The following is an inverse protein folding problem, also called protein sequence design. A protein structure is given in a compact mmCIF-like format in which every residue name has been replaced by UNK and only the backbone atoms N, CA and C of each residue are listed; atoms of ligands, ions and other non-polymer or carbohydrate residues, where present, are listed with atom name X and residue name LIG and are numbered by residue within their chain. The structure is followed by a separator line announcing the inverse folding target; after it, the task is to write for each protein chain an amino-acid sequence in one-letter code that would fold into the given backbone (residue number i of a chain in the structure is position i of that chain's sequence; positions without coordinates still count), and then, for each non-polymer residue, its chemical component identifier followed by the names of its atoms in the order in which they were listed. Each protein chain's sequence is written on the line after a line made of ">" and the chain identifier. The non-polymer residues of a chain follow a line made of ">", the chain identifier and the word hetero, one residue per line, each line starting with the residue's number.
data_IF_159383388914
#
_entry.id   IF_159383388914
#
_cell.length_a   1.000
_cell.length_b   1.000
_cell.length_c   1.000
_cell.angle_alpha   90.00
_cell.angle_beta   90.00
_cell.angle_gamma   90.00
#
_symmetry.space_group_name_H-M   'P 1'
#
loop_
_entity.id
_entity.type
_entity.pdbx_description
1 polymer ?
#
# COMPACT_ATOMS: atom_id res chain seq x y z
N UNK A 1 -6.28 -54.68 -44.67
CA UNK A 1 -5.75 -54.15 -43.06
C UNK A 1 -4.76 -54.39 -42.89
N UNK A 2 -3.35 -54.28 -44.00
CA UNK A 2 -2.19 -54.33 -43.65
C UNK A 2 -1.88 -52.57 -44.29
N UNK A 3 -2.84 -51.75 -45.33
CA UNK A 3 -1.92 -50.27 -45.17
C UNK A 3 -2.84 -49.60 -44.71
N UNK A 4 -3.99 -49.69 -43.78
CA UNK A 4 -4.68 -49.11 -42.97
C UNK A 4 -3.69 -49.14 -41.62
N UNK A 5 -3.42 -50.11 -41.64
CA UNK A 5 -1.92 -49.85 -39.99
C UNK A 5 -0.65 -49.03 -40.64
N UNK A 6 -0.68 -49.27 -41.51
CA UNK A 6 0.75 -49.00 -42.01
C UNK A 6 0.37 -47.12 -42.47
N UNK A 7 -0.84 -46.65 -42.46
CA UNK A 7 -0.75 -45.05 -42.78
C UNK A 7 -1.10 -45.01 -41.21
N UNK A 8 -1.38 -45.70 -40.44
CA UNK A 8 -1.99 -44.78 -38.87
C UNK A 8 -0.19 -44.82 -38.16
N UNK A 9 0.39 -45.84 -38.66
CA UNK A 9 2.27 -45.89 -37.96
C UNK A 9 2.99 -45.03 -38.28
N UNK A 10 2.68 -44.11 -39.59
CA UNK A 10 3.69 -43.94 -40.41
C UNK A 10 3.05 -42.02 -40.32
N UNK A 11 1.48 -41.65 -39.54
CA UNK A 11 0.99 -40.73 -39.02
C UNK A 11 1.25 -40.47 -37.46
N UNK A 12 1.30 -41.56 -37.10
CA UNK A 12 1.61 -40.94 -35.43
C UNK A 12 2.68 -40.85 -35.24
N UNK A 13 4.05 -40.51 -35.88
CA UNK A 13 5.61 -39.74 -35.35
C UNK A 13 5.48 -38.75 -36.28
N UNK A 14 4.66 -38.32 -37.24
CA UNK A 14 4.68 -37.18 -37.68
C UNK A 14 3.46 -35.83 -37.28
N UNK A 15 2.69 -36.91 -36.25
CA UNK A 15 1.96 -35.69 -35.46
C UNK A 15 2.51 -35.39 -34.24
N UNK A 16 2.94 -36.43 -33.35
CA UNK A 16 3.90 -36.23 -32.13
C UNK A 16 4.94 -35.76 -32.07
N UNK A 17 6.09 -35.60 -33.37
CA UNK A 17 7.06 -34.98 -33.83
C UNK A 17 6.68 -32.97 -33.98
N UNK A 18 5.43 -32.71 -34.66
CA UNK A 18 4.56 -31.80 -34.76
C UNK A 18 4.67 -31.15 -33.42
N UNK A 19 3.33 -31.77 -32.57
CA UNK A 19 2.65 -31.58 -31.36
C UNK A 19 4.33 -30.91 -30.65
N UNK A 20 5.32 -32.03 -30.33
CA UNK A 20 6.61 -31.40 -29.01
C UNK A 20 7.08 -30.26 -30.07
N UNK A 21 7.68 -30.42 -31.56
CA UNK A 21 7.65 -28.67 -31.94
C UNK A 21 6.95 -27.27 -31.32
N UNK A 22 5.53 -27.79 -31.33
CA UNK A 22 4.34 -26.76 -31.01
C UNK A 22 4.22 -26.46 -29.74
N UNK A 23 4.80 -27.31 -28.60
CA UNK A 23 4.80 -27.28 -27.16
C UNK A 23 6.27 -26.71 -27.06
N UNK A 24 7.51 -26.92 -27.50
CA UNK A 24 8.46 -26.74 -27.47
C UNK A 24 8.68 -24.75 -27.72
N UNK A 25 8.18 -24.16 -29.13
CA UNK A 25 7.33 -23.04 -29.55
C UNK A 25 6.94 -21.98 -28.07
N UNK A 26 5.83 -23.12 -28.09
CA UNK A 26 5.13 -22.34 -26.72
C UNK A 26 5.36 -22.07 -25.72
N UNK A 27 6.69 -22.81 -24.84
CA UNK A 27 7.12 -22.66 -23.90
C UNK A 27 8.12 -22.17 -23.85
N UNK A 28 9.14 -21.93 -25.22
CA UNK A 28 9.93 -20.61 -25.85
C UNK A 28 9.36 -19.07 -25.61
N UNK A 29 8.11 -19.02 -26.37
CA UNK A 29 7.45 -17.70 -26.11
C UNK A 29 6.92 -17.74 -24.85
N UNK A 30 6.41 -18.48 -23.75
CA UNK A 30 6.59 -18.50 -22.39
C UNK A 30 7.79 -17.98 -21.80
N UNK A 31 9.11 -18.38 -21.94
CA UNK A 31 10.22 -17.80 -21.38
C UNK A 31 10.36 -16.76 -21.78
N UNK A 32 10.02 -16.23 -23.57
CA UNK A 32 10.46 -15.20 -24.07
C UNK A 32 9.72 -13.55 -22.96
N UNK A 33 8.43 -14.07 -23.31
CA UNK A 33 7.21 -13.47 -22.45
C UNK A 33 7.17 -13.09 -21.11
N UNK A 34 7.89 -14.10 -20.32
CA UNK A 34 8.00 -13.70 -18.97
C UNK A 34 9.57 -12.97 -18.72
N UNK A 35 10.41 -12.81 -19.39
CA UNK A 35 11.78 -12.40 -19.58
C UNK A 35 11.28 -10.78 -19.76
N UNK A 36 10.34 -10.51 -20.48
CA UNK A 36 10.17 -9.37 -21.51
C UNK A 36 9.32 -8.57 -20.18
N UNK A 37 8.24 -9.24 -19.66
CA UNK A 37 7.36 -8.44 -18.45
C UNK A 37 8.43 -8.57 -17.54
N UNK A 38 9.58 -9.55 -16.98
CA UNK A 38 10.78 -9.09 -15.94
C UNK A 38 11.66 -7.73 -16.21
N UNK A 39 11.70 -7.72 -17.54
CA UNK A 39 12.83 -6.25 -17.87
C UNK A 39 11.76 -5.42 -17.92
N UNK A 40 10.74 -5.69 -18.35
CA UNK A 40 9.82 -3.93 -18.12
C UNK A 40 9.56 -3.66 -16.80
N UNK A 41 9.49 -4.60 -16.05
CA UNK A 41 9.14 -4.35 -14.55
C UNK A 41 10.63 -3.81 -14.18
N UNK A 42 11.69 -4.24 -14.14
CA UNK A 42 12.86 -3.65 -13.35
C UNK A 42 12.87 -2.53 -14.43
N UNK A 43 13.19 -2.19 -15.79
CA UNK A 43 12.83 -1.11 -15.81
C UNK A 43 12.38 0.36 -15.71
N UNK A 44 10.92 -0.13 -15.49
CA UNK A 44 9.55 0.66 -14.06
C UNK A 44 10.20 0.95 -13.20
N UNK A 45 10.99 0.01 -12.28
CA UNK A 45 11.38 0.22 -10.61
C UNK A 45 12.47 0.74 -10.84
N UNK A 46 13.40 1.29 -11.70
CA UNK A 46 14.27 1.90 -11.94
C UNK A 46 13.74 3.09 -12.43
N UNK A 47 13.10 3.41 -13.34
CA UNK A 47 12.61 4.29 -13.43
C UNK A 47 12.09 5.64 -12.92
N UNK A 48 10.81 4.92 -11.66
CA UNK A 48 10.69 5.16 -10.61
C UNK A 48 11.82 5.63 -9.96
N UNK A 49 12.50 4.74 -9.35
CA UNK A 49 13.68 4.99 -8.00
C UNK A 49 14.48 6.29 -8.61
N UNK A 50 14.56 6.25 -9.82
CA UNK A 50 15.44 7.35 -10.24
C UNK A 50 14.65 8.95 -10.08
N UNK A 51 13.40 8.93 -10.26
CA UNK A 51 12.62 10.19 -10.28
C UNK A 51 12.46 9.90 -9.48
N UNK A 52 12.29 9.20 -8.10
CA UNK A 52 12.13 9.74 -6.60
C UNK A 52 13.07 10.38 -5.94
N UNK A 53 14.33 9.65 -6.56
CA UNK A 53 16.11 9.90 -5.81
C UNK A 53 16.15 11.62 -6.47
N UNK A 54 15.99 11.85 -7.91
CA UNK A 54 16.34 13.36 -7.77
C UNK A 54 15.50 14.08 -7.60
N UNK A 55 14.09 14.00 -7.03
CA UNK A 55 13.24 14.61 -6.28
C UNK A 55 13.87 14.64 -4.94
N UNK A 56 14.56 14.09 -4.33
CA UNK A 56 15.12 14.15 -3.02
C UNK A 56 13.97 13.64 -2.05
N UNK A 57 13.30 12.97 -2.28
CA UNK A 57 12.01 12.45 -1.71
C UNK A 57 12.50 11.02 -0.90
N UNK A 58 13.46 11.02 -0.40
CA UNK A 58 14.18 10.03 0.41
C UNK A 58 13.25 8.66 1.07
N UNK A 59 11.70 9.11 1.88
CA UNK A 59 11.37 8.27 2.44
C UNK A 59 10.72 7.66 1.42
N UNK A 60 10.10 8.07 0.20
CA UNK A 60 9.18 7.44 -1.08
C UNK A 60 9.80 6.28 -1.76
N UNK A 61 10.95 6.96 -1.54
CA UNK A 61 12.19 5.96 -1.89
C UNK A 61 12.41 4.52 -1.38
N UNK A 62 12.51 4.92 -0.22
CA UNK A 62 12.73 3.77 1.29
C UNK A 62 11.36 2.72 0.97
N UNK A 63 10.01 3.83 1.14
CA UNK A 63 8.69 2.73 0.69
C UNK A 63 8.96 2.12 -0.69
N UNK A 64 9.16 2.54 -1.77
CA UNK A 64 9.26 1.74 -2.89
C UNK A 64 9.84 0.84 -2.93
N UNK A 65 11.11 0.52 -2.08
CA UNK A 65 12.04 -0.35 -2.19
C UNK A 65 11.94 -1.78 -1.24
N UNK A 66 11.26 -0.97 -0.17
CA UNK A 66 10.48 -2.28 0.87
C UNK A 66 9.42 -3.25 -0.17
N UNK A 67 8.23 -2.22 -0.46
CA UNK A 67 7.55 -2.62 -1.69
C UNK A 67 7.85 -3.96 -2.40
N UNK A 68 9.06 -3.65 -2.84
CA UNK A 68 10.15 -4.55 -4.09
C UNK A 68 10.56 -5.22 -3.69
N UNK A 69 10.97 -5.29 -2.42
CA UNK A 69 11.43 -6.35 -1.51
C UNK A 69 10.66 -7.33 -1.10
N UNK A 70 9.29 -7.25 -0.33
CA UNK A 70 8.33 -7.98 -0.15
C UNK A 70 7.63 -8.57 -1.20
N UNK A 71 7.49 -7.74 -2.37
CA UNK A 71 6.87 -8.59 -3.67
C UNK A 71 7.64 -9.81 -4.31
N UNK A 72 9.08 -9.20 -3.96
CA UNK A 72 10.68 -10.61 -4.10
C UNK A 72 10.61 -11.41 -3.24
N UNK A 73 10.20 -11.42 -2.08
CA UNK A 73 10.27 -12.37 -1.16
C UNK A 73 8.86 -13.35 -1.33
N UNK A 74 7.89 -12.52 -1.79
CA UNK A 74 6.58 -13.77 -2.21
C UNK A 74 6.61 -14.34 -3.10
N UNK A 75 7.18 -13.72 -4.16
CA UNK A 75 7.76 -14.37 -5.30
C UNK A 75 8.82 -15.64 -5.32
N UNK A 76 9.34 -15.46 -4.26
CA UNK A 76 10.05 -16.25 -4.12
C UNK A 76 9.50 -17.34 -3.29
N UNK A 77 8.38 -16.86 -2.55
CA UNK A 77 7.52 -17.76 -1.65
C UNK A 77 6.41 -19.00 -2.98
N UNK A 78 6.06 -18.44 -3.82
CA UNK A 78 4.98 -18.95 -4.66
C UNK A 78 5.87 -19.48 -5.64
N UNK A 79 7.47 -19.23 -6.40
CA UNK A 79 8.04 -19.73 -6.93
C UNK A 79 8.45 -21.43 -5.59
N UNK A 80 9.41 -21.19 -4.70
CA UNK A 80 9.63 -22.71 -4.14
C UNK A 80 8.11 -23.38 -3.56
N UNK A 81 7.22 -22.43 -3.67
CA UNK A 81 5.73 -23.27 -3.66
C UNK A 81 5.41 -24.50 -4.82
N UNK A 82 5.49 -23.90 -6.41
CA UNK A 82 5.52 -24.34 -7.07
C UNK A 82 6.44 -25.62 -7.58
N UNK A 83 7.48 -25.51 -7.04
CA UNK A 83 8.01 -26.41 -6.98
C UNK A 83 8.09 -27.58 -6.05
N UNK A 84 7.26 -27.25 -4.89
CA UNK A 84 7.20 -28.31 -4.16
C UNK A 84 6.14 -28.95 -4.35
N UNK A 85 5.41 -28.10 -4.83
CA UNK A 85 3.96 -29.12 -5.80
C UNK A 85 4.16 -30.27 -6.70
N UNK A 86 5.56 -29.29 -7.89
CA UNK A 86 5.45 -30.22 -8.98
C UNK A 86 6.89 -31.66 -8.50
N UNK A 87 7.43 -31.06 -7.79
CA UNK A 87 8.47 -32.16 -6.91
C UNK A 87 7.62 -33.51 -5.96
N UNK A 88 6.22 -33.35 -5.93
CA UNK A 88 5.26 -34.90 -5.41
C UNK A 88 5.61 -34.45 -3.59
N UNK A 89 6.04 -33.61 -3.25
CA UNK A 89 6.36 -33.53 -1.62
C UNK A 89 4.72 -33.29 -1.06
N UNK A 90 3.88 -32.19 -1.83
CA UNK A 90 2.44 -31.94 -1.04
C UNK A 90 2.01 -32.95 -1.22
N UNK A 91 1.94 -33.98 -1.75
CA UNK A 91 1.43 -35.57 -2.22
C UNK A 91 1.82 -36.08 -0.80
N UNK A 92 3.32 -36.11 -0.73
CA UNK A 92 3.58 -37.03 0.34
C UNK A 92 2.87 -36.35 1.76
N UNK A 93 3.06 -35.13 1.87
CA UNK A 93 2.53 -34.47 3.38
C UNK A 93 0.83 -34.73 3.58
N UNK A 94 0.12 -34.79 2.32
CA UNK A 94 -1.30 -34.86 2.06
C UNK A 94 -1.73 -36.36 2.35
N UNK A 95 -0.99 -37.06 2.03
CA UNK A 95 -1.03 -38.86 2.21
C UNK A 95 -0.87 -39.44 4.30
N UNK A 96 0.24 -38.05 4.53
CA UNK A 96 0.82 -38.54 5.89
C UNK A 96 -0.63 -37.55 6.96
N UNK A 97 -0.67 -36.65 6.69
CA UNK A 97 -1.57 -35.90 7.58
C UNK A 97 -3.10 -36.02 7.33
N UNK A 98 -3.60 -35.60 6.38
CA UNK A 98 -5.03 -35.47 5.85
C UNK A 98 -5.30 -37.03 4.99
N UNK A 99 -4.93 -37.97 4.39
CA UNK A 99 -5.14 -38.81 3.47
C UNK A 99 -5.82 -38.71 2.55
N UNK A 100 -6.65 -39.64 1.72
CA UNK A 100 -7.12 -39.65 0.81
C UNK A 100 -8.53 -39.31 0.76
N UNK A 101 -8.21 -38.10 0.07
CA UNK A 101 -9.87 -37.49 0.01
C UNK A 101 -10.95 -38.18 -0.42
N UNK A 102 -12.16 -38.20 -0.54
CA UNK A 102 -13.36 -38.94 -1.60
C UNK A 102 -13.13 -38.89 -3.22
N UNK A 103 -12.92 -36.58 -3.30
CA UNK A 103 -13.08 -35.91 -4.15
C UNK A 103 -11.49 -36.60 -4.89
N UNK A 104 -10.67 -36.90 -4.34
CA UNK A 104 -8.92 -37.22 -5.03
C UNK A 104 -9.02 -38.53 -5.21
N UNK A 105 -9.52 -39.36 -4.53
CA UNK A 105 -10.05 -41.06 -4.88
C UNK A 105 -11.04 -41.34 -6.07
N UNK A 106 -11.93 -40.14 -6.48
CA UNK A 106 -12.73 -40.50 -7.60
C UNK A 106 -11.86 -39.95 -8.58
N UNK A 107 -11.35 -38.60 -8.86
CA UNK A 107 -9.69 -38.38 -9.80
C UNK A 107 -9.12 -39.17 -10.11
N UNK A 108 -8.46 -40.37 -8.94
CA UNK A 108 -7.81 -41.20 -9.27
C UNK A 108 -8.04 -42.07 -10.01
N UNK A 109 -9.82 -42.51 -9.62
CA UNK A 109 -10.12 -43.93 -10.37
C UNK A 109 -10.34 -43.43 -11.42
N UNK A 110 -10.99 -41.81 -12.12
CA UNK A 110 -10.94 -41.96 -13.77
C UNK A 110 -9.50 -40.75 -14.30
N UNK A 111 -9.03 -41.23 -13.60
CA UNK A 111 -7.67 -40.55 -14.32
C UNK A 111 -6.14 -42.55 -14.59
N UNK A 112 -6.68 -43.15 -14.03
CA UNK A 112 -6.72 -44.28 -13.94
C UNK A 112 -7.18 -45.48 -14.66
N UNK A 113 -8.62 -44.84 -15.22
CA UNK A 113 -9.24 -45.43 -16.01
C UNK A 113 -9.16 -44.99 -17.76
N UNK A 114 -8.58 -43.56 -17.40
CA UNK A 114 -8.47 -42.90 -18.62
C UNK A 114 -6.85 -42.97 -19.30
N UNK A 115 -6.29 -43.56 -18.36
CA UNK A 115 -4.87 -44.20 -18.15
C UNK A 115 -3.53 -42.86 -18.60
N UNK A 116 -3.98 -42.39 -17.60
CA UNK A 116 -3.42 -40.86 -17.77
C UNK A 116 -2.50 -41.27 -16.52
N UNK A 117 -1.06 -40.69 -16.63
CA UNK A 117 0.09 -40.94 -15.66
C UNK A 117 0.22 -39.80 -14.69
N UNK A 118 -0.64 -38.89 -14.77
CA UNK A 118 -0.13 -37.41 -13.91
C UNK A 118 -1.36 -37.57 -12.90
N UNK A 119 -0.96 -38.04 -11.57
CA UNK A 119 -1.67 -37.80 -10.40
C UNK A 119 -2.43 -36.64 -10.19
N UNK A 120 -4.00 -36.96 -10.38
CA UNK A 120 -4.43 -35.34 -9.98
C UNK A 120 -3.99 -34.85 -8.27
N UNK A 121 -4.81 -32.79 -8.56
CA UNK A 121 -4.24 -32.30 -7.77
C UNK A 121 -4.72 -32.70 -6.08
N UNK A 122 -3.93 -32.87 -5.05
CA UNK A 122 -4.42 -33.28 -4.21
C UNK A 122 -5.37 -32.24 -3.59
N UNK A 123 -6.23 -32.00 -2.04
CA UNK A 123 -7.12 -31.26 -1.65
C UNK A 123 -6.09 -30.00 -1.30
N UNK A 124 -4.82 -30.47 -0.39
CA UNK A 124 -3.54 -29.85 -0.02
C UNK A 124 -3.14 -28.90 -1.08
N UNK A 125 -3.07 -29.57 -2.38
CA UNK A 125 -2.49 -28.48 -3.67
C UNK A 125 -3.28 -27.48 -3.45
N UNK A 126 -4.90 -28.25 -3.77
CA UNK A 126 -6.14 -26.84 -4.01
C UNK A 126 -5.98 -25.55 -3.04
N UNK A 127 -6.14 -25.81 -1.65
CA UNK A 127 -5.94 -25.21 -0.02
C UNK A 127 -5.06 -24.20 -0.83
N UNK A 128 -4.15 -24.75 -0.80
CA UNK A 128 -2.37 -24.65 -1.10
C UNK A 128 -2.31 -23.02 -1.95
N UNK A 129 -3.16 -23.12 -2.97
CA UNK A 129 -2.72 -22.75 -4.13
C UNK A 129 -4.24 -21.12 -3.96
N UNK A 130 -5.35 -21.68 -3.39
CA UNK A 130 -6.02 -20.67 -3.15
C UNK A 130 -5.43 -19.72 -2.06
N UNK A 131 -4.76 -20.13 -0.96
CA UNK A 131 -4.13 -19.10 -0.29
C UNK A 131 -3.28 -18.77 -0.92
N UNK A 132 -2.70 -18.71 -2.11
CA UNK A 132 -1.30 -17.95 -2.88
C UNK A 132 -1.96 -17.21 -3.50
N UNK A 133 -2.91 -17.19 -3.99
CA UNK A 133 -3.74 -16.42 -5.36
C UNK A 133 -3.97 -15.12 -4.23
N UNK A 134 -5.03 -15.94 -2.87
CA UNK A 134 -5.40 -14.70 -2.05
C UNK A 134 -4.75 -13.80 -1.64
N UNK A 135 -3.12 -14.03 -0.92
CA UNK A 135 -1.80 -13.61 -0.34
C UNK A 135 -1.87 -12.89 -1.62
N UNK A 136 -1.39 -13.56 -2.79
CA UNK A 136 -1.01 -12.18 -3.84
C UNK A 136 -2.12 -11.23 -4.49
N UNK A 137 -3.30 -11.26 -4.41
CA UNK A 137 -4.41 -10.35 -4.33
C UNK A 137 -4.30 -9.15 -3.15
N UNK A 138 -4.49 -9.74 -2.13
CA UNK A 138 -4.11 -8.53 -1.04
C UNK A 138 -3.04 -7.96 -1.08
N UNK A 139 -1.68 -8.47 -1.44
CA UNK A 139 -0.13 -7.80 -1.84
C UNK A 139 -0.70 -6.67 -2.95
N UNK A 140 -0.92 -7.37 -3.75
CA UNK A 140 -1.51 -6.28 -4.91
C UNK A 140 -2.24 -5.42 -4.55
N UNK A 141 -3.22 -5.26 -4.14
CA UNK A 141 -4.37 -4.36 -3.66
C UNK A 141 -3.34 -3.56 -2.61
N UNK A 142 -2.28 -4.09 -1.58
CA UNK A 142 -1.68 -2.92 -0.70
C UNK A 142 -0.71 -2.40 -1.13
N UNK A 143 0.11 -2.91 -2.42
CA UNK A 143 1.16 -1.94 -3.29
C UNK A 143 0.44 -0.82 -4.10
N UNK A 144 -1.02 -1.32 -4.70
CA UNK A 144 -1.64 -0.36 -4.82
C UNK A 144 -2.54 0.38 -3.83
N UNK A 145 -2.66 0.50 -3.00
CA UNK A 145 -2.90 1.42 -1.98
C UNK A 145 -2.04 2.23 -1.52
N UNK A 146 -0.56 2.03 -1.53
CA UNK A 146 1.06 2.42 -0.84
C UNK A 146 1.13 3.43 -1.99
N UNK A 147 0.86 2.80 -3.48
CA UNK A 147 1.20 3.68 -4.74
C UNK A 147 0.41 5.51 -5.16
N UNK A 148 -0.71 4.58 -4.24
CA UNK A 148 -2.33 6.20 -4.35
C UNK A 148 -1.63 6.76 -3.24
N UNK A 149 -1.08 6.08 -2.23
CA UNK A 149 -1.10 7.37 -0.75
C UNK A 149 -0.28 8.25 -1.11
N UNK A 150 1.13 7.43 -1.64
CA UNK A 150 2.75 8.23 -2.53
C UNK A 150 2.46 9.25 -3.45
N UNK A 151 1.07 9.00 -4.61
CA UNK A 151 0.88 9.85 -5.06
C UNK A 151 -0.26 10.87 -4.46
N UNK A 152 -0.87 10.47 -4.21
CA UNK A 152 -1.96 11.75 -3.22
C UNK A 152 -0.84 12.72 -2.25
N UNK A 153 0.20 12.00 -1.30
CA UNK A 153 0.91 12.45 -0.44
C UNK A 153 2.16 13.25 -1.10
N UNK A 154 2.60 12.88 -2.53
CA UNK A 154 3.25 13.82 -3.24
C UNK A 154 2.88 15.24 -3.70
N UNK A 155 2.09 15.04 -4.12
CA UNK A 155 1.22 16.34 -4.55
C UNK A 155 0.43 17.33 -3.45
N UNK A 156 0.36 16.71 -2.18
CA UNK A 156 0.11 17.53 -0.81
C UNK A 156 1.20 18.21 -0.32
N UNK A 157 2.40 17.35 -0.82
CA UNK A 157 3.89 17.89 0.08
C UNK A 157 4.27 19.09 -1.00
N UNK A 158 3.91 19.36 -1.93
CA UNK A 158 4.35 20.11 -3.25
C UNK A 158 3.83 21.04 -2.91
N UNK A 159 2.23 21.29 -2.30
CA UNK A 159 1.40 22.54 -1.94
C UNK A 159 1.92 22.99 -0.93
N UNK A 160 1.98 22.15 0.29
CA UNK A 160 2.82 22.45 1.13
C UNK A 160 4.27 23.43 1.00
N UNK A 161 5.00 22.68 0.35
CA UNK A 161 6.45 23.48 -0.31
C UNK A 161 6.21 24.71 -1.04
N UNK A 162 5.40 24.80 -1.41
CA UNK A 162 4.64 26.10 -2.29
C UNK A 162 3.99 27.07 -0.97
N UNK A 163 3.61 26.53 0.12
CA UNK A 163 3.49 27.67 0.88
C UNK A 163 4.31 27.83 2.24
N UNK A 164 5.19 26.87 2.01
CA UNK A 164 6.61 27.43 3.14
C UNK A 164 7.31 28.16 2.63
N UNK A 165 6.81 28.52 0.60
CA UNK A 165 8.07 29.89 0.05
C UNK A 165 7.47 30.92 0.14
N UNK A 166 5.87 30.71 0.64
CA UNK A 166 5.62 32.32 0.23
C UNK A 166 6.02 32.99 1.78
N UNK A 167 6.16 34.37 1.89
CA UNK A 167 6.28 35.27 3.09
C UNK A 167 5.20 35.71 3.85
N UNK A 168 5.60 36.76 4.86
CA UNK A 168 4.29 37.35 5.57
C UNK A 168 3.59 38.10 4.83
N UNK A 169 4.11 38.55 3.87
CA UNK A 169 4.03 40.20 2.37
C UNK A 169 3.12 39.22 1.94
N UNK A 170 3.40 37.85 1.22
CA UNK A 170 2.76 37.45 0.62
C UNK A 170 1.42 37.06 0.59
N UNK A 171 1.30 36.62 1.92
CA UNK A 171 0.28 36.22 2.49
C UNK A 171 -1.08 37.36 3.19
N UNK A 172 -0.34 38.31 3.16
CA UNK A 172 -1.40 39.81 2.96
C UNK A 172 -1.61 40.20 1.73
N UNK A 173 -1.09 39.73 0.81
CA UNK A 173 -1.49 40.51 -0.79
C UNK A 173 -2.29 39.56 -1.06
N UNK A 174 -2.19 38.30 -0.51
CA UNK A 174 -3.42 36.73 -0.98
C UNK A 174 -4.34 37.37 -0.31
N UNK A 175 -4.39 37.66 1.06
CA UNK A 175 -5.81 38.10 1.49
C UNK A 175 -6.78 39.43 1.28
N UNK A 176 -6.05 40.53 0.66
CA UNK A 176 -6.18 41.67 0.17
C UNK A 176 -6.92 41.30 -1.37
N UNK A 177 -6.19 40.66 -2.09
CA UNK A 177 -6.73 40.02 -3.47
C UNK A 177 -7.81 39.31 -3.43
N UNK A 178 -8.16 38.38 -2.29
CA UNK A 178 -9.49 38.21 -1.82
C UNK A 178 -10.45 38.82 -1.73
N UNK A 179 -10.23 39.95 -0.87
CA UNK A 179 -11.14 41.20 -0.41
C UNK A 179 -11.24 42.17 -1.76
N UNK A 180 -10.30 41.97 -2.48
CA UNK A 180 -10.70 43.19 -3.93
C UNK A 180 -10.77 42.32 -4.62
N UNK A 181 -10.17 41.52 -5.18
CA UNK A 181 -10.56 41.10 -6.41
C UNK A 181 -10.99 39.39 -6.12
N UNK A 182 -12.53 38.66 -6.93
CA UNK A 182 -12.99 37.43 -6.78
C UNK A 182 -11.44 36.55 -7.51
N UNK A 183 -10.73 37.11 -7.99
CA UNK A 183 -9.67 36.09 -8.82
C UNK A 183 -8.94 34.71 -8.21
N UNK A 184 -9.10 35.10 -6.58
CA UNK A 184 -8.64 33.95 -5.60
C UNK A 184 -9.62 32.68 -4.98
N UNK A 185 -9.25 31.66 -5.27
CA UNK A 185 -10.01 30.99 -4.36
C UNK A 185 -9.47 30.84 -2.99
N UNK A 186 -10.78 31.04 -2.12
CA UNK A 186 -10.73 31.33 -1.03
C UNK A 186 -10.37 30.36 0.04
N UNK A 187 -10.83 29.01 -0.51
CA UNK A 187 -9.99 27.65 -0.06
C UNK A 187 -8.44 27.99 -0.18
N UNK A 188 -7.81 28.42 -1.07
CA UNK A 188 -6.12 27.82 -1.20
C UNK A 188 -5.67 29.01 -0.15
N UNK A 189 -6.73 30.77 -0.11
CA UNK A 189 -6.17 31.41 1.17
C UNK A 189 -6.22 30.99 2.37
N UNK A 190 -7.70 30.44 2.52
CA UNK A 190 -7.90 29.73 3.97
C UNK A 190 -6.61 28.49 4.23
N UNK A 191 -6.13 27.58 3.25
CA UNK A 191 -4.76 26.64 3.03
C UNK A 191 -3.48 26.96 3.90
N UNK A 192 -3.15 27.97 2.85
CA UNK A 192 -1.89 29.15 2.83
C UNK A 192 -1.86 29.26 4.66
N UNK A 193 -3.01 30.24 4.82
CA UNK A 193 -3.12 30.70 6.15
C UNK A 193 -2.79 29.57 7.48
N UNK A 194 -3.67 28.17 6.94
CA UNK A 194 -3.69 27.69 8.12
C UNK A 194 -2.40 26.67 8.18
N UNK A 195 -1.48 26.81 6.99
CA UNK A 195 -0.15 26.01 6.80
C UNK A 195 0.78 27.21 8.00
N UNK A 196 0.55 28.68 7.74
CA UNK A 196 1.66 29.17 8.07
C UNK A 196 1.10 29.24 9.67
N UNK A 197 0.22 29.30 10.06
CA UNK A 197 -0.74 28.98 11.48
C UNK A 197 0.36 28.39 12.08
N UNK A 198 0.17 26.89 11.35
CA UNK A 198 0.48 25.36 11.91
C UNK A 198 2.36 25.40 12.24
N UNK A 199 2.32 25.98 11.51
CA UNK A 199 4.36 26.48 11.63
C UNK A 199 4.68 27.31 12.59
N UNK A 200 3.73 28.67 12.87
CA UNK A 200 4.04 29.18 13.91
C UNK A 200 3.61 28.57 15.52
N UNK A 201 2.58 27.81 15.55
CA UNK A 201 2.49 26.97 16.49
C UNK A 201 3.71 25.79 17.04
N UNK A 202 4.09 25.36 15.51
CA UNK A 202 5.38 24.62 16.02
C UNK A 202 6.56 24.99 16.24
N UNK A 203 6.77 25.96 15.51
CA UNK A 203 8.52 26.69 16.62
C UNK A 203 8.01 27.45 17.76
N UNK A 204 6.88 27.60 17.99
CA UNK A 204 6.64 28.84 19.09
C UNK A 204 4.91 28.24 19.87
N UNK A 205 5.62 26.98 20.32
CA UNK A 205 4.65 26.61 21.18
C UNK A 205 4.30 26.85 22.25
N UNK A 206 3.02 26.71 22.50
CA UNK A 206 2.21 27.71 24.21
C UNK A 206 2.50 27.17 24.98
N UNK A 207 2.76 25.74 25.06
CA UNK A 207 3.41 24.77 26.35
C UNK A 207 4.28 25.76 27.01
N UNK A 208 4.38 26.28 28.06
CA UNK A 208 5.59 26.56 28.81
C UNK A 208 6.41 25.47 29.20
N UNK A 209 6.41 24.19 29.06
CA UNK A 209 7.29 23.30 29.45
C UNK A 209 7.64 22.18 28.28
N UNK A 210 7.61 22.98 27.41
CA UNK A 210 8.39 22.87 25.74
C UNK A 210 9.32 23.72 25.57
N UNK A 211 11.06 23.38 25.98
CA UNK A 211 11.84 24.09 25.77
C UNK A 211 11.66 25.31 24.50
N UNK A 212 11.53 26.43 24.57
CA UNK A 212 11.97 27.50 23.51
C UNK A 212 12.80 27.10 21.99
N UNK A 213 12.80 27.51 20.93
CA UNK A 213 13.83 26.87 20.02
C UNK A 213 15.22 28.09 20.74
N UNK A 214 16.20 27.03 20.31
CA UNK A 214 17.29 27.95 20.36
C UNK A 214 17.53 28.91 19.69
N UNK A 215 18.64 30.28 20.26
CA UNK A 215 19.10 30.99 18.85
C UNK A 215 19.50 30.49 17.81
N UNK A 216 19.37 31.10 16.52
CA UNK A 216 20.50 30.55 15.25
C UNK A 216 21.70 30.55 15.81
N UNK A 217 22.57 29.47 15.82
CA UNK A 217 23.89 29.52 15.59
C UNK A 217 24.26 29.74 14.28
N UNK A 218 25.36 30.72 13.79
CA UNK A 218 25.77 31.01 12.22
C UNK A 218 26.72 29.89 11.72
N UNK A 219 25.79 29.28 10.51
CA UNK A 219 26.68 28.65 9.54
C UNK A 219 25.61 27.21 9.48
N UNK A 220 24.12 27.49 10.45
CA UNK A 220 23.34 26.28 9.89
C UNK A 220 22.30 26.82 9.03
N UNK A 221 21.62 25.62 8.25
CA UNK A 221 20.52 25.99 7.50
C UNK A 221 19.06 26.64 7.52
N UNK A 222 18.66 27.28 7.10
CA UNK A 222 16.96 27.47 7.94
C UNK A 222 16.75 26.67 7.91
N UNK A 223 15.65 26.11 9.04
CA UNK A 223 14.29 24.99 9.04
C UNK A 223 13.63 25.96 8.49
N UNK A 224 13.02 24.63 7.29
CA UNK A 224 11.98 23.84 6.60
C UNK A 224 10.96 23.14 7.04
N UNK A 225 9.91 24.01 7.39
CA UNK A 225 8.48 23.07 8.04
C UNK A 225 8.46 22.03 7.15
N UNK A 226 8.37 22.29 5.68
CA UNK A 226 7.78 21.45 4.25
C UNK A 226 8.54 20.42 4.83
N UNK A 227 9.71 20.46 4.62
CA UNK A 227 10.65 19.68 4.57
C UNK A 227 10.05 18.34 5.97
N UNK A 228 10.47 18.65 7.31
CA UNK A 228 10.08 18.35 8.18
C UNK A 228 8.98 17.52 8.05
N UNK A 229 7.29 18.23 7.92
CA UNK A 229 6.78 17.35 7.34
C UNK A 229 6.59 16.06 6.09
N UNK A 230 7.63 16.46 5.64
CA UNK A 230 7.60 15.36 4.09
C UNK A 230 8.35 14.44 4.86
N UNK A 231 9.40 14.63 5.53
CA UNK A 231 9.94 13.72 6.65
C UNK A 231 8.88 12.70 7.45
N UNK A 232 8.32 13.28 8.10
CA UNK A 232 7.31 12.39 8.78
C UNK A 232 6.33 11.69 7.90
N UNK A 233 5.52 12.43 7.18
CA UNK A 233 4.97 11.97 6.37
C UNK A 233 5.44 10.26 5.21
N UNK A 234 6.66 10.67 5.31
CA UNK A 234 7.50 9.16 4.71
C UNK A 234 7.97 8.14 5.56
N UNK A 235 8.15 8.70 6.90
CA UNK A 235 8.28 7.62 7.91
C UNK A 235 6.83 6.90 8.66
N UNK A 236 5.92 7.80 8.39
CA UNK A 236 4.55 7.20 8.28
C UNK A 236 3.68 6.13 7.34
N UNK A 237 4.18 6.63 5.91
CA UNK A 237 4.43 5.52 4.80
C UNK A 237 5.31 4.41 4.71
N UNK A 238 6.51 4.42 5.25
CA UNK A 238 7.29 3.54 5.35
C UNK A 238 6.36 2.43 6.42
N UNK A 239 6.62 3.05 7.56
CA UNK A 239 5.77 2.02 8.57
C UNK A 239 4.30 1.65 8.13
N UNK A 240 4.03 2.21 7.12
CA UNK A 240 2.31 1.38 6.67
C UNK A 240 2.40 -0.05 5.80
N UNK A 241 3.90 -0.10 5.08
CA UNK A 241 4.37 -0.66 4.09
C UNK A 241 5.30 -1.70 4.52
N UNK A 242 5.83 -1.46 5.65
CA UNK A 242 6.77 -2.44 6.69
C UNK A 242 6.09 -2.99 7.62
N UNK A 243 5.53 -4.50 7.49
CA UNK A 243 5.16 -4.66 8.54
C UNK A 243 6.23 -5.14 9.58
N UNK A 244 5.59 -4.27 10.83
CA UNK A 244 6.80 -4.96 12.01
C UNK A 244 6.62 -6.17 12.17
N UNK A 245 7.39 -7.29 12.65
CA UNK A 245 7.63 -8.48 13.05
C UNK A 245 6.59 -8.57 14.02
N UNK A 246 6.37 -8.02 15.11
CA UNK A 246 5.09 -7.65 16.35
C UNK A 246 3.76 -8.10 15.45
N UNK A 247 3.53 -7.30 14.56
CA UNK A 247 2.44 -6.91 14.24
C UNK A 247 2.14 -8.68 13.35
N UNK A 248 3.07 -9.13 12.75
CA UNK A 248 3.07 -10.66 12.16
C UNK A 248 2.91 -11.37 13.51
N UNK A 249 3.55 -11.46 14.06
CA UNK A 249 3.33 -11.95 16.09
C UNK A 249 1.87 -12.22 16.22
N UNK A 250 1.46 -10.75 16.41
CA UNK A 250 0.25 -11.08 16.89
C UNK A 250 -0.80 -11.48 15.98
N UNK A 251 -0.77 -11.28 14.57
CA UNK A 251 -1.46 -11.67 13.68
C UNK A 251 -1.59 -13.18 13.56
N UNK A 252 -0.54 -14.01 14.30
CA UNK A 252 -0.16 -15.26 14.03
C UNK A 252 -1.76 -15.62 15.00
N UNK A 253 -1.14 -14.98 16.23
CA UNK A 253 -2.16 -15.39 17.31
C UNK A 253 -3.68 -15.00 17.34
N UNK A 254 -3.51 -14.08 16.80
CA UNK A 254 -5.04 -13.63 16.30
C UNK A 254 -5.33 -14.63 15.19
N UNK A 255 -4.48 -15.10 14.20
CA UNK A 255 -5.33 -16.49 13.63
C UNK A 255 -5.60 -18.01 14.21
N UNK A 256 -4.97 -18.30 15.25
CA UNK A 256 -4.94 -19.34 16.01
C UNK A 256 -6.34 -19.32 16.75
N UNK A 257 -6.28 -17.96 17.47
CA UNK A 257 -7.80 -17.63 18.37
C UNK A 257 -8.89 -17.82 17.45
N UNK A 258 -8.90 -17.66 16.43
CA UNK A 258 -10.34 -17.74 14.83
C UNK A 258 -9.88 -19.04 14.82
N UNK A 259 -9.51 -20.07 15.33
CA UNK A 259 -9.56 -21.50 14.76
C UNK A 259 -11.18 -22.00 15.63
N UNK A 260 -11.71 -21.82 16.32
CA UNK A 260 -12.69 -22.16 16.82
C UNK A 260 -14.11 -21.47 16.03
N UNK A 261 -14.01 -19.93 15.29
CA UNK A 261 -14.45 -19.54 14.33
C UNK A 261 -14.44 -20.59 12.93
N UNK A 262 -13.37 -21.17 12.35
CA UNK A 262 -13.42 -22.32 11.47
C UNK A 262 -13.85 -23.66 11.69
N UNK A 263 -14.17 -23.89 12.85
CA UNK A 263 -15.29 -25.23 13.04
C UNK A 263 -16.72 -24.99 12.80
N UNK A 264 -17.28 -23.76 12.90
CA UNK A 264 -18.77 -22.96 13.13
C UNK A 264 -18.77 -23.34 10.75
N UNK A 265 -20.13 -23.95 10.49
CA UNK A 265 -20.51 -24.83 9.32
C UNK A 265 -21.49 -23.87 9.19
N UNK A 266 -21.73 -23.76 7.57
CA UNK A 266 -22.92 -23.24 6.68
C UNK A 266 -23.34 -22.16 7.33
N UNK A 267 -24.37 -21.59 7.84
CA UNK A 267 -24.67 -20.00 8.23
C UNK A 267 -23.81 -19.28 8.71
N UNK A 268 -23.39 -20.33 10.42
CA UNK A 268 -22.45 -19.42 11.20
C UNK A 268 -21.54 -18.74 11.24
N UNK A 269 -20.45 -19.61 10.15
CA UNK A 269 -19.38 -18.97 9.64
C UNK A 269 -19.61 -17.43 8.91
N UNK A 270 -20.89 -17.36 7.60
CA UNK A 270 -21.33 -16.54 7.23
C UNK A 270 -21.52 -15.07 7.94
N UNK A 271 -22.38 -15.19 9.43
CA UNK A 271 -22.96 -14.27 10.73
C UNK A 271 -21.58 -13.74 10.75
N UNK A 272 -21.03 -14.52 11.51
CA UNK A 272 -19.32 -14.50 12.11
C UNK A 272 -18.78 -13.46 11.20
N UNK A 273 -18.52 -13.44 9.99
CA UNK A 273 -17.55 -13.45 8.68
C UNK A 273 -17.89 -11.56 8.74
N UNK A 274 -19.88 -11.09 8.39
CA UNK A 274 -20.01 -10.46 8.63
C UNK A 274 -20.03 -9.53 9.68
N UNK A 275 -20.86 -9.63 10.92
CA UNK A 275 -20.11 -9.28 12.30
C UNK A 275 -18.45 -8.54 12.12
N UNK A 276 -17.83 -10.06 12.13
CA UNK A 276 -16.30 -8.90 11.77
C UNK A 276 -16.11 -7.85 11.42
N UNK A 277 -16.22 -8.24 9.69
CA UNK A 277 -16.19 -6.64 8.75
C UNK A 277 -16.97 -6.09 8.94
N UNK A 278 -18.14 -5.30 10.37
CA UNK A 278 -19.01 -4.52 10.46
C UNK A 278 -18.01 -4.27 11.54
N UNK A 279 -17.40 -4.93 12.17
CA UNK A 279 -16.67 -4.70 13.55
C UNK A 279 -15.08 -3.96 12.91
N UNK A 280 -14.71 -4.44 11.99
CA UNK A 280 -13.29 -3.83 11.57
C UNK A 280 -13.91 -2.28 11.05
N UNK A 281 -15.05 -2.36 10.08
CA UNK A 281 -15.49 -1.08 9.50
C UNK A 281 -16.15 -0.03 10.66
N UNK A 282 -16.49 -0.41 11.86
CA UNK A 282 -16.84 0.49 12.96
C UNK A 282 -15.58 1.03 13.90
N UNK A 283 -14.53 0.17 13.92
CA UNK A 283 -13.07 -0.02 14.53
C UNK A 283 -12.30 1.29 13.35
N UNK A 284 -12.59 1.18 11.97
CA UNK A 284 -11.91 2.11 11.35
C UNK A 284 -12.93 3.42 11.05
N UNK A 285 -14.14 3.69 11.12
CA UNK A 285 -14.70 4.41 11.40
C UNK A 285 -14.25 5.68 12.31
N UNK A 286 -14.35 4.40 13.39
CA UNK A 286 -14.07 5.12 15.33
C UNK A 286 -12.46 6.08 14.57
N UNK A 287 -11.50 5.37 14.70
CA UNK A 287 -10.77 5.51 14.33
C UNK A 287 -10.29 6.88 13.24
N UNK A 288 -10.91 7.08 12.14
CA UNK A 288 -10.83 8.22 11.60
C UNK A 288 -11.49 9.02 12.26
N UNK A 289 -12.80 9.36 12.76
CA UNK A 289 -13.34 9.94 13.27
C UNK A 289 -12.44 10.84 14.42
N UNK A 290 -11.77 10.03 15.30
CA UNK A 290 -11.03 10.36 16.21
C UNK A 290 -9.40 11.36 15.68
N UNK A 291 -9.06 10.79 14.28
CA UNK A 291 -8.20 11.31 13.59
C UNK A 291 -8.45 12.48 13.11
N UNK A 292 -9.63 12.92 12.50
CA UNK A 292 -10.48 14.06 12.88
C UNK A 292 -10.80 15.05 13.52
N UNK A 293 -11.44 14.57 14.73
CA UNK A 293 -11.46 15.30 15.97
C UNK A 293 -9.86 15.97 15.95
N UNK A 294 -8.88 15.05 16.31
CA UNK A 294 -7.89 15.85 16.60
C UNK A 294 -7.01 16.59 15.67
N UNK A 295 -7.49 16.79 14.03
CA UNK A 295 -6.90 17.37 13.19
C UNK A 295 -7.72 19.00 13.16
N UNK A 296 -9.56 18.88 13.96
CA UNK A 296 -10.04 20.59 13.60
C UNK A 296 -9.84 20.49 15.48
N UNK A 297 -9.03 19.90 16.03
CA UNK A 297 -8.71 20.63 17.48
C UNK A 297 -7.63 21.32 17.65
N UNK A 298 -6.48 20.38 16.30
CA UNK A 298 -4.92 21.51 16.62
C UNK A 298 -4.68 22.54 15.27
N UNK A 299 -5.99 22.80 14.05
CA UNK A 299 -5.75 23.52 13.45
C UNK A 299 -6.35 25.13 13.99
N UNK A 300 -5.09 25.84 13.24
CA UNK A 300 -6.15 27.30 13.96
C UNK A 300 -7.01 28.40 12.87
N UNK A 301 -7.62 28.65 13.51
CA UNK A 301 -8.73 29.39 12.83
C UNK A 301 -8.61 30.08 11.50
N UNK A 302 -8.78 29.39 10.25
CA UNK A 302 -8.50 30.61 9.46
C UNK A 302 -9.29 32.42 9.22
N UNK A 303 -10.47 31.81 9.96
CA UNK A 303 -11.22 33.19 9.37
C UNK A 303 -10.37 34.43 10.72
N UNK A 304 -9.66 33.98 11.72
CA UNK A 304 -8.85 34.83 12.53
C UNK A 304 -7.51 35.19 11.94
N UNK A 305 -7.07 34.20 11.44
CA UNK A 305 -6.11 34.58 11.03
C UNK A 305 -5.74 35.70 9.51
N UNK A 306 -7.29 35.49 8.81
CA UNK A 306 -7.65 36.42 7.63
C UNK A 306 -8.05 37.71 7.79
N UNK A 307 -8.40 38.08 9.34
CA UNK A 307 -8.65 39.46 10.02
C UNK A 307 -7.18 39.44 10.18
N UNK A 308 -6.14 39.25 10.81
CA UNK A 308 -4.58 39.15 10.95
C UNK A 308 -4.13 39.98 9.99
N UNK A 309 -3.95 39.22 8.93
CA UNK A 309 -3.51 39.29 7.66
C UNK A 309 -3.96 40.28 6.94
N UNK A 310 -5.40 40.96 7.52
CA UNK A 310 -6.36 41.94 6.66
C UNK A 310 -5.77 43.27 7.14
N UNK A 311 -5.10 43.46 8.27
CA UNK A 311 -4.80 44.53 8.95
C UNK A 311 -3.89 45.66 8.36
N UNK A 312 -3.51 46.39 8.57
CA UNK A 312 -2.26 47.32 8.06
C UNK A 312 -1.14 47.21 8.78
N UNK A 313 -1.42 46.93 9.92
CA UNK A 313 -0.59 47.11 11.16
C UNK A 313 -1.10 46.59 12.62
N UNK A 314 -0.86 44.91 12.72
CA UNK A 314 -1.44 44.24 13.43
C UNK A 314 -0.26 43.92 14.68
N UNK A 315 -0.54 43.87 16.16
CA UNK A 315 0.44 43.92 17.08
C UNK A 315 1.26 42.88 17.59
N UNK A 316 2.33 42.05 17.92
CA UNK A 316 2.28 41.14 18.45
C UNK A 316 1.41 39.77 19.01
N UNK A 317 0.59 41.02 19.93
CA UNK A 317 -0.37 40.29 20.97
C UNK A 317 -1.68 40.16 19.64
N UNK A 318 -2.16 41.06 19.14
CA UNK A 318 -2.81 40.00 17.57
C UNK A 318 -2.43 38.75 16.80
N UNK A 319 -1.51 39.14 16.64
CA UNK A 319 -0.89 37.69 16.11
C UNK A 319 -0.94 36.21 16.96
N UNK A 320 -0.64 36.70 18.20
CA UNK A 320 -0.98 35.69 19.36
C UNK A 320 -1.81 35.40 19.53
N UNK A 321 -3.08 36.21 19.68
CA UNK A 321 -4.21 35.55 19.89
C UNK A 321 -5.00 35.18 18.46
N UNK A 322 -4.68 35.23 17.05
CA UNK A 322 -4.93 34.84 15.87
C UNK A 322 -4.65 33.43 15.95
N UNK A 323 -3.15 33.36 15.98
CA UNK A 323 -2.77 31.79 16.42
C UNK A 323 -3.40 30.89 17.16
N UNK A 324 -3.60 31.07 18.62
CA UNK A 324 -3.72 30.54 19.53
C UNK A 324 -5.67 30.25 19.51
N UNK A 325 -6.34 30.97 18.84
CA UNK A 325 -7.50 30.75 18.54
C UNK A 325 -8.09 29.34 18.16
N UNK A 326 -8.88 28.34 18.83
CA UNK A 326 -9.56 27.14 18.71
C UNK A 326 -10.52 27.37 17.17
N UNK A 327 -10.57 26.67 16.43
CA UNK A 327 -11.87 26.27 15.87
C UNK A 327 -13.07 26.42 16.52
N UNK A 328 -13.46 27.29 16.88
CA UNK A 328 -14.65 27.46 17.73
C UNK A 328 -15.49 25.91 18.27
N UNK A 329 -15.38 25.65 19.62
CA UNK A 329 -16.06 24.60 20.29
C UNK A 329 -17.66 25.24 20.28
N UNK A 330 -18.21 24.27 18.81
CA UNK A 330 -19.45 24.27 18.67
C UNK A 330 -20.32 23.22 18.41
#
# INVERSE_FOLDING_TARGET
>A
MSQALEETFLQAPAEESTRENVENWITLGLFLFIIACSLIFEMAFDSTEEFLTYRGVTSLLKMLRGAYKELTILGFISLTSFATVRLGQMQRLNDTYLGVSKTEAAALREATEAGETLSPPTHLTEVFEEIHVLIFIIMFLFILAAAVFTLVGYRLLRKYEYFDAKTETDLRNDVTMLQTSADVSEQHVNESLIYWGLRQRFIYPSIPLVPRPRERETGYPQFSFSDYISYCFGETLTGMVELPPSILIISFFIVLLLRPALDLSGREIIVFMILMAFALLGMTALAMMYTRYINEKLQPHSAKLREFFGEKRASSDQMRQAIAAPIDDR
#
